data_IF_263693680790
#
_entry.id   IF_263693680790
#
_cell.length_a   1.000
_cell.length_b   1.000
_cell.length_c   1.000
_cell.angle_alpha   90.00
_cell.angle_beta   90.00
_cell.angle_gamma   90.00
#
_symmetry.space_group_name_H-M   'P 1'
#
loop_
_entity.id
_entity.type
_entity.pdbx_description
1 polymer ?
#
# COMPACT_ATOMS: atom_id res chain seq x y z
N UNK A 1 15.41 -0.92 5.45
CA UNK A 1 15.19 0.30 5.87
C UNK A 1 13.84 -0.47 7.24
N UNK A 2 13.32 0.39 8.03
CA UNK A 2 12.81 -0.14 9.08
C UNK A 2 11.16 -0.49 8.73
N UNK A 3 11.04 0.90 8.12
CA UNK A 3 9.67 1.11 7.15
C UNK A 3 9.79 1.67 5.87
N UNK A 4 9.04 0.97 5.10
CA UNK A 4 8.88 0.75 3.46
C UNK A 4 8.09 2.52 3.18
N UNK A 5 8.26 2.65 1.99
CA UNK A 5 7.54 3.86 1.67
C UNK A 5 6.76 3.49 0.71
N UNK A 6 5.24 3.92 0.93
CA UNK A 6 4.38 3.77 0.03
C UNK A 6 3.64 4.28 -0.78
N UNK A 7 3.86 4.43 -2.04
CA UNK A 7 3.50 5.72 -3.13
C UNK A 7 2.45 4.80 -4.15
N UNK A 8 1.24 5.65 -3.69
CA UNK A 8 0.61 5.13 -4.66
C UNK A 8 0.55 6.08 -5.98
N UNK A 9 0.06 5.37 -7.19
CA UNK A 9 -0.11 5.96 -8.62
C UNK A 9 -1.39 6.52 -9.20
N UNK A 10 -1.66 7.89 -9.65
CA UNK A 10 -2.51 8.17 -9.45
C UNK A 10 -2.54 8.87 -11.04
N UNK A 11 -3.63 9.26 -11.61
CA UNK A 11 -4.26 9.74 -12.64
C UNK A 11 -3.23 10.53 -12.87
N UNK A 12 -2.31 10.73 -14.65
CA UNK A 12 -1.54 11.68 -14.86
C UNK A 12 -0.33 11.36 -14.31
N UNK A 13 0.05 10.53 -13.94
CA UNK A 13 1.71 9.99 -14.09
C UNK A 13 2.03 10.52 -12.86
N UNK A 14 1.33 11.44 -11.24
CA UNK A 14 1.62 11.22 -9.89
C UNK A 14 1.51 10.38 -9.34
N UNK A 15 1.91 10.80 -7.79
CA UNK A 15 2.10 9.71 -7.18
C UNK A 15 1.59 10.32 -5.58
N UNK A 16 0.83 9.60 -4.98
CA UNK A 16 0.67 10.29 -3.20
C UNK A 16 1.56 9.22 -2.64
N UNK A 17 2.30 9.64 -1.34
CA UNK A 17 2.62 8.98 -0.61
C UNK A 17 1.03 8.43 0.50
N UNK A 18 1.93 7.46 1.23
CA UNK A 18 0.19 7.07 1.81
C UNK A 18 0.82 6.17 2.84
N UNK A 19 0.56 6.09 3.91
CA UNK A 19 1.07 4.85 4.91
C UNK A 19 0.98 3.54 4.69
N UNK A 20 2.19 2.87 4.69
CA UNK A 20 2.02 1.11 4.03
C UNK A 20 1.57 0.48 4.95
N UNK A 21 0.05 0.61 4.96
CA UNK A 21 -0.81 -0.13 5.55
C UNK A 21 -1.61 -1.00 3.87
N UNK A 22 -2.48 -1.86 4.37
CA UNK A 22 -2.87 -3.08 3.47
C UNK A 22 -3.99 -2.27 2.61
N UNK A 23 -4.47 -1.25 3.14
CA UNK A 23 -5.54 -0.28 2.87
C UNK A 23 -5.05 0.54 1.38
N UNK A 24 -3.95 0.65 1.21
CA UNK A 24 -3.20 1.45 -0.06
C UNK A 24 -3.34 -0.06 -1.02
N UNK A 25 -3.99 -0.92 -1.35
CA UNK A 25 -4.12 -2.21 -2.12
C UNK A 25 -5.52 -2.42 -2.78
N UNK A 26 -6.04 -1.06 -3.55
CA UNK A 26 -6.99 -0.93 -3.93
C UNK A 26 -6.93 -1.58 -5.60
N UNK A 27 -7.97 -2.15 -5.96
CA UNK A 27 -7.88 -3.10 -6.83
C UNK A 27 -7.34 -2.18 -8.12
N UNK A 28 -8.29 -1.00 -8.03
CA UNK A 28 -8.34 -0.37 -9.49
C UNK A 28 -6.99 0.80 -9.77
N UNK A 29 -6.23 0.79 -8.45
CA UNK A 29 -5.00 1.36 -8.65
C UNK A 29 -3.47 0.43 -8.86
N UNK A 30 -2.04 1.03 -8.98
CA UNK A 30 -1.15 1.00 -8.40
C UNK A 30 -0.57 1.69 -7.38
N UNK A 31 0.40 0.87 -6.96
CA UNK A 31 1.11 1.05 -5.51
C UNK A 31 2.85 0.81 -5.58
N UNK A 32 3.79 1.72 -5.74
CA UNK A 32 5.08 1.68 -5.57
C UNK A 32 5.24 1.25 -3.44
N UNK A 33 6.03 0.24 -3.48
CA UNK A 33 6.82 0.04 -2.09
C UNK A 33 8.15 -0.45 -2.03
N UNK A 34 8.62 0.78 -1.87
CA UNK A 34 10.07 1.07 -1.46
C UNK A 34 10.88 0.26 0.14
N UNK A 35 11.52 -0.75 -0.42
CA UNK A 35 11.77 -1.26 1.28
C UNK A 35 13.25 -1.18 1.48
N UNK A 36 13.94 -0.47 0.79
CA UNK A 36 15.00 0.20 0.48
C UNK A 36 16.09 -1.14 -0.37
N UNK A 37 16.23 -2.33 -0.01
CA UNK A 37 16.96 -3.36 -0.79
C UNK A 37 15.96 -3.88 -1.89
N UNK A 38 14.73 -3.38 -1.90
CA UNK A 38 14.14 -3.84 -3.13
C UNK A 38 12.97 -2.90 -2.97
N UNK A 39 12.32 -2.45 -4.51
CA UNK A 39 11.36 -1.77 -4.75
C UNK A 39 10.13 -2.81 -5.53
N UNK A 40 9.08 -2.46 -4.89
CA UNK A 40 7.88 -3.60 -5.27
C UNK A 40 6.75 -2.62 -5.83
N UNK A 41 6.36 -2.75 -6.97
CA UNK A 41 5.39 -2.65 -8.00
C UNK A 41 4.11 -3.50 -7.74
N UNK A 42 2.99 -2.78 -7.10
CA UNK A 42 1.70 -3.94 -6.93
C UNK A 42 0.76 -3.55 -8.25
N UNK A 43 -0.10 -4.08 -8.89
CA UNK A 43 -0.80 -3.88 -9.60
C UNK A 43 -2.49 -4.39 -9.23
N UNK A 44 -3.03 -3.46 -9.01
CA UNK A 44 -4.49 -4.09 -8.92
C UNK A 44 -5.29 -5.37 -9.54
N UNK A 45 -6.30 -5.74 -9.48
CA UNK A 45 -6.76 -6.82 -10.64
C UNK A 45 -7.44 -6.06 -11.18
N UNK A 46 -8.45 -5.03 -10.85
CA UNK A 46 -8.77 -4.06 -11.95
C UNK A 46 -8.58 -3.57 -13.13
N UNK A 47 -7.41 -2.63 -12.39
CA UNK A 47 -6.58 -2.11 -13.03
C UNK A 47 -5.41 -2.87 -14.73
N UNK A 48 -5.36 -4.17 -13.76
CA UNK A 48 -4.37 -4.85 -14.60
C UNK A 48 -5.18 -5.97 -15.86
N UNK A 49 -6.80 -5.65 -15.64
CA UNK A 49 -7.88 -6.01 -16.81
C UNK A 49 -7.97 -4.99 -17.55
N UNK A 50 -7.26 -3.65 -17.74
CA UNK A 50 -7.53 -2.62 -18.92
C UNK A 50 -5.81 -2.52 -19.35
N UNK A 51 -5.77 -2.95 -20.25
CA UNK A 51 -4.28 -3.01 -21.15
C UNK A 51 -4.02 -1.87 -21.29
N UNK A 52 -4.36 -0.93 -21.29
CA UNK A 52 -4.28 0.53 -21.19
C UNK A 52 -3.53 0.90 -20.60
N UNK A 53 -4.62 1.23 -19.01
CA UNK A 53 -4.29 1.91 -17.97
C UNK A 53 -3.02 1.15 -17.12
N UNK A 54 -3.19 -0.50 -17.68
CA UNK A 54 -2.19 -1.37 -16.89
C UNK A 54 -0.62 -0.91 -17.26
N UNK A 55 -0.44 -0.66 -18.83
CA UNK A 55 0.73 -0.62 -19.16
C UNK A 55 1.17 0.77 -19.03
N UNK A 56 0.39 1.86 -19.11
CA UNK A 56 0.58 3.13 -18.24
C UNK A 56 1.09 3.23 -16.86
N UNK A 57 0.08 2.83 -16.07
CA UNK A 57 0.89 3.10 -14.93
C UNK A 57 2.06 1.94 -14.82
N UNK A 58 1.99 0.63 -15.09
CA UNK A 58 3.46 -0.12 -15.13
C UNK A 58 4.30 0.76 -14.98
N UNK A 59 4.67 1.78 -16.65
CA UNK A 59 5.88 2.25 -16.64
C UNK A 59 5.88 3.35 -16.14
N UNK A 60 4.69 4.34 -15.52
CA UNK A 60 5.45 5.33 -14.79
C UNK A 60 5.63 4.62 -13.18
N UNK A 61 5.15 3.69 -12.88
CA UNK A 61 6.03 3.22 -11.53
C UNK A 61 7.28 2.59 -11.86
N UNK A 62 7.62 2.02 -12.79
CA UNK A 62 8.95 1.62 -13.55
C UNK A 62 9.93 2.99 -13.15
N UNK A 63 9.79 3.92 -14.09
CA UNK A 63 10.37 4.83 -14.17
C UNK A 63 10.60 5.69 -12.65
N UNK A 64 9.90 5.81 -11.50
CA UNK A 64 9.44 6.27 -10.25
C UNK A 64 10.60 5.43 -9.46
N UNK A 65 10.46 4.39 -9.76
CA UNK A 65 11.49 2.92 -8.90
C UNK A 65 12.51 3.06 -9.06
N UNK A 66 13.16 3.54 -10.91
CA UNK A 66 14.51 3.60 -11.25
C UNK A 66 14.49 5.14 -10.50
N UNK A 67 14.36 6.09 -10.74
CA UNK A 67 14.36 7.13 -9.99
C UNK A 67 14.98 7.28 -8.08
N UNK A 68 14.02 6.88 -7.54
CA UNK A 68 14.19 6.54 -6.34
C UNK A 68 15.34 5.79 -6.29
N UNK A 69 15.64 4.83 -6.68
CA UNK A 69 16.94 4.48 -6.65
C UNK A 69 18.40 4.01 -7.13
N UNK A 70 18.50 5.60 -8.19
CA UNK A 70 19.25 5.79 -8.81
C UNK A 70 20.95 5.67 -8.22
N UNK A 71 20.81 6.48 -6.97
CA UNK A 71 22.02 6.72 -6.16
C UNK A 71 22.68 5.50 -5.02
N UNK A 72 21.72 4.14 -5.19
CA UNK A 72 21.49 3.38 -3.64
C UNK A 72 22.76 2.34 -4.17
N UNK A 73 23.06 1.99 -3.45
CA UNK A 73 24.01 0.84 -3.05
C UNK A 73 23.73 -0.38 -1.74
N UNK A 74 23.77 -1.65 -2.14
CA UNK A 74 23.88 -2.27 -3.27
C UNK A 74 22.04 -1.47 -4.43
N UNK A 75 22.76 -1.65 -5.95
CA UNK A 75 21.41 -1.20 -6.26
C UNK A 75 19.93 -2.83 -5.79
N UNK A 76 19.54 -2.08 -5.79
CA UNK A 76 17.90 -2.54 -5.20
C UNK A 76 17.35 -3.67 -6.32
N UNK A 77 16.66 -4.43 -6.40
CA UNK A 77 15.84 -5.10 -7.23
C UNK A 77 14.36 -4.12 -7.38
N UNK A 78 14.08 -4.19 -8.56
CA UNK A 78 12.75 -3.71 -8.94
C UNK A 78 11.88 -4.96 -9.42
N UNK A 79 10.90 -5.02 -8.82
CA UNK A 79 9.96 -6.58 -9.00
C UNK A 79 8.22 -6.15 -9.06
N UNK A 80 7.45 -6.56 -9.86
CA UNK A 80 6.31 -5.72 -10.37
C UNK A 80 5.30 -7.44 -10.69
N UNK A 81 4.11 -7.15 -9.51
CA UNK A 81 3.36 -8.29 -9.06
C UNK A 81 1.87 -7.92 -9.54
N UNK A 82 1.06 -8.73 -9.70
CA UNK A 82 -0.90 -8.38 -10.09
C UNK A 82 -1.40 -9.05 -8.51
N UNK A 83 -1.88 -8.42 -8.32
CA UNK A 83 -2.77 -8.81 -7.23
C UNK A 83 -3.64 -9.87 -7.51
N UNK A 84 -3.79 -11.09 -6.19
CA UNK A 84 -3.44 -12.57 -6.44
C UNK A 84 -2.65 -13.27 -6.59
N UNK A 85 -1.45 -12.88 -7.27
CA UNK A 85 -0.03 -13.57 -7.97
C UNK A 85 0.12 -13.81 -6.80
N UNK A 86 0.71 -15.19 -6.59
CA UNK A 86 1.52 -16.01 -5.76
C UNK A 86 2.80 -15.09 -5.01
N UNK A 87 3.58 -13.77 -5.73
CA UNK A 87 4.82 -13.07 -5.43
C UNK A 87 3.83 -12.16 -4.95
N UNK A 88 2.89 -11.62 -4.84
CA UNK A 88 2.29 -10.35 -4.49
C UNK A 88 2.47 -10.62 -2.84
N UNK A 89 2.72 -11.70 -2.19
CA UNK A 89 3.16 -12.33 -0.86
C UNK A 89 3.93 -10.86 -0.06
N UNK A 90 4.80 -11.27 -1.59
CA UNK A 90 6.35 -10.16 -0.69
C UNK A 90 5.75 -8.91 -0.40
N UNK A 91 4.80 -8.09 -0.90
CA UNK A 91 4.31 -6.84 -1.11
C UNK A 91 3.88 -7.16 0.47
N UNK A 92 2.67 -7.76 0.28
CA UNK A 92 1.37 -7.68 1.17
C UNK A 92 2.16 -7.96 2.70
N UNK A 93 3.31 -8.76 2.50
CA UNK A 93 4.04 -8.97 4.32
C UNK A 93 4.75 -7.64 5.03
N UNK A 94 5.03 -7.05 3.93
CA UNK A 94 5.35 -5.66 4.57
C UNK A 94 4.31 -4.36 4.56
N UNK A 95 3.15 -4.64 4.16
CA UNK A 95 1.87 -3.70 5.14
C UNK A 95 1.40 -4.18 6.59
N UNK A 96 1.16 -3.38 7.12
CA UNK A 96 0.33 -3.06 8.31
C UNK A 96 -0.95 -3.54 8.13
N UNK A 97 -1.45 -4.58 8.85
CA UNK A 97 -2.82 -4.97 8.94
C UNK A 97 -4.10 -3.92 8.99
N UNK A 98 -4.01 -3.11 8.73
CA UNK A 98 -5.27 -1.68 8.96
C UNK A 98 -6.54 -1.70 8.62
N UNK A 99 -6.71 -2.90 7.64
CA UNK A 99 -8.45 -3.42 7.24
C UNK A 99 -9.09 -3.66 9.01
N UNK A 100 -8.01 -4.14 9.79
CA UNK A 100 -8.83 -4.28 11.57
C UNK A 100 -8.97 -3.05 12.11
N UNK A 101 -8.57 -2.14 11.77
CA UNK A 101 -9.17 -1.02 12.53
C UNK A 101 -10.41 -0.64 12.17
N UNK A 102 -11.16 0.36 13.39
CA UNK A 102 -12.59 0.79 13.10
C UNK A 102 -12.49 1.97 11.69
N UNK A 103 -13.46 1.95 10.97
CA UNK A 103 -13.99 2.25 10.14
C UNK A 103 -13.38 4.34 10.07
N UNK A 104 -13.33 4.60 11.25
CA UNK A 104 -13.26 5.98 11.14
C UNK A 104 -11.26 6.31 11.29
N UNK A 105 -10.50 5.54 12.04
CA UNK A 105 -9.16 5.21 11.92
C UNK A 105 -8.66 5.01 10.50
N UNK A 106 -9.59 3.60 9.92
CA UNK A 106 -9.12 4.15 8.42
C UNK A 106 -9.74 5.54 8.10
N UNK A 107 -10.57 5.72 7.48
CA UNK A 107 -10.75 6.80 6.79
C UNK A 107 -9.61 8.19 7.21
N UNK A 108 -9.42 8.40 8.54
CA UNK A 108 -8.62 9.18 8.76
C UNK A 108 -6.97 9.36 8.70
N UNK A 109 -6.45 7.64 7.81
CA UNK A 109 -5.24 8.01 7.01
C UNK A 109 -5.37 7.82 5.82
N UNK A 110 -6.67 6.98 5.23
CA UNK A 110 -7.10 7.05 4.27
C UNK A 110 -8.63 7.72 3.66
N UNK A 111 -8.16 9.01 3.47
CA UNK A 111 -9.43 9.99 3.12
C UNK A 111 -10.06 9.36 1.87
N UNK A 112 -9.17 8.61 0.26
CA UNK A 112 -10.26 8.07 -0.27
C UNK A 112 -11.58 6.91 -0.16
N UNK A 113 -11.13 6.46 0.93
CA UNK A 113 -12.34 5.24 1.43
C UNK A 113 -13.38 5.86 1.62
N UNK A 114 -13.48 7.09 1.82
CA UNK A 114 -14.81 7.78 2.15
C UNK A 114 -15.64 8.11 0.39
N UNK A 115 -15.11 8.09 -0.49
CA UNK A 115 -15.53 7.90 -1.36
C UNK A 115 -15.68 7.05 -2.24
N UNK A 116 -15.41 5.73 -1.90
CA UNK A 116 -15.93 3.99 -1.81
C UNK A 116 -17.30 4.21 -1.74
N UNK A 117 -18.21 3.31 -2.43
CA UNK A 117 -19.64 2.96 -2.07
C UNK A 117 -19.54 1.50 -1.35
N UNK A 118 -20.34 1.30 -0.43
CA UNK A 118 -20.70 0.48 -0.06
C UNK A 118 -20.26 -1.25 -0.32
N UNK A 119 -20.05 -1.27 -1.67
CA UNK A 119 -19.85 -2.58 -2.31
C UNK A 119 -18.66 -2.75 -2.46
N UNK A 120 -17.82 -1.66 -3.12
CA UNK A 120 -16.72 -0.95 -3.39
C UNK A 120 -15.69 -1.72 -1.86
N UNK A 121 -16.14 -0.92 -0.75
CA UNK A 121 -15.51 -1.36 0.70
C UNK A 121 -15.48 -2.74 0.71
N UNK A 122 -17.01 -3.14 1.02
CA UNK A 122 -16.66 -4.96 1.36
C UNK A 122 -15.99 -5.77 0.29
N UNK A 123 -15.58 -5.60 -0.56
CA UNK A 123 -14.99 -6.32 -1.98
C UNK A 123 -13.41 -6.08 -1.42
N UNK A 124 -13.21 -4.46 -1.05
CA UNK A 124 -11.61 -4.50 -0.61
C UNK A 124 -11.58 -5.04 0.95
N UNK A 125 -12.75 -5.03 1.98
CA UNK A 125 -12.40 -5.68 2.82
C UNK A 125 -12.10 -7.26 2.71
N UNK A 126 -12.70 -7.88 1.45
CA UNK A 126 -12.85 -8.87 1.02
C UNK A 126 -11.46 -9.49 0.54
N UNK A 127 -10.93 -8.56 -0.14
CA UNK A 127 -9.38 -8.87 -0.89
C UNK A 127 -8.22 -8.95 0.35
N UNK A 128 -8.32 -8.73 1.65
CA UNK A 128 -7.07 -8.44 2.41
C UNK A 128 -7.38 -10.23 2.88
N UNK A 129 -5.63 -10.91 3.08
CA UNK A 129 -5.65 -11.65 4.22
C UNK A 129 -4.93 -11.21 5.72
N UNK A 130 -5.67 -12.16 6.13
CA UNK A 130 -5.84 -12.39 7.07
C UNK A 130 -4.83 -13.19 8.25
N UNK A 131 -3.84 -11.76 8.64
CA UNK A 131 -3.09 -12.41 10.02
C UNK A 131 -3.07 -12.10 11.21
N UNK A 132 -2.61 -12.80 11.58
CA UNK A 132 -2.84 -12.55 13.28
C UNK A 132 -2.23 -11.09 13.79
N UNK A 133 -1.29 -10.58 13.32
CA UNK A 133 -0.46 -9.59 13.24
C UNK A 133 -1.28 -8.28 13.76
N UNK A 134 -1.10 -7.51 15.30
CA UNK A 134 -1.99 -6.17 15.09
C UNK A 134 -2.12 -5.32 14.22
N UNK A 135 -2.86 -4.39 14.29
CA UNK A 135 -2.99 -2.86 13.13
C UNK A 135 -1.63 -2.58 14.28
N UNK A 136 -1.49 -1.00 13.91
CA UNK A 136 -0.84 -0.56 14.68
C UNK A 136 -1.91 0.70 15.68
N UNK A 137 -2.46 0.93 15.51
CA UNK A 137 -3.48 1.07 16.53
C UNK A 137 -3.69 0.08 17.92
N UNK A 138 -3.97 -1.16 17.11
CA UNK A 138 -4.17 -2.30 17.78
C UNK A 138 -2.54 -2.24 18.88
N UNK A 139 -1.53 -2.44 18.34
CA UNK A 139 -0.42 -2.35 18.98
C UNK A 139 -0.18 -0.89 19.76
N UNK A 140 -0.76 0.55 19.55
CA UNK A 140 -0.33 1.62 20.43
C UNK A 140 -0.58 0.96 22.07
N UNK A 141 -2.27 0.64 21.34
CA UNK A 141 -3.28 0.56 22.17
C UNK A 141 -2.77 -0.36 23.25
N UNK A 142 -2.01 -1.44 23.42
CA UNK A 142 -1.15 -2.73 23.81
C UNK A 142 -0.15 -2.32 24.45
N UNK A 143 0.50 -1.08 24.71
CA UNK A 143 1.48 -0.36 25.08
C UNK A 143 1.05 0.34 26.47
N UNK A 144 -0.62 0.21 26.76
CA UNK A 144 -1.00 0.65 28.20
C UNK A 144 -0.65 2.36 28.44
N UNK A 145 0.24 2.80 26.91
CA UNK A 145 0.93 4.32 27.47
C UNK A 145 -0.13 5.52 28.20
N UNK A 146 -0.18 5.95 29.12
CA UNK A 146 -0.90 7.38 29.16
C UNK A 146 -0.38 8.80 28.84
N UNK A 147 -1.07 9.07 28.50
CA UNK A 147 -1.20 10.30 27.51
C UNK A 147 -0.37 11.35 28.78
N UNK A 148 0.65 12.14 27.74
CA UNK A 148 1.36 13.06 29.20
C UNK A 148 0.37 14.29 29.86
N UNK A 149 0.33 14.40 31.00
CA UNK A 149 -0.16 15.41 31.45
C UNK A 149 -0.22 16.68 30.96
N UNK A 150 -1.25 17.68 30.60
CA UNK A 150 -1.33 18.94 30.11
C UNK A 150 -0.38 19.62 30.56
N UNK A 151 0.73 20.45 30.32
CA UNK A 151 1.26 21.54 30.76
C UNK A 151 0.37 23.10 30.80
#
# INVERSE_FOLDING_TARGET
MVAPRCLMHREGGTFEELPAYDLAMQSDTAVVLDHGTDVFIWLGAELAADEGRNASALAACRTLAEELTEFRFPAPRILAFKEGSSQARYFVSRLIPAHKDPPYEQEARFPQLRTLTTEQRTKLKSSFIFFDDPSFCEWIRSLRVVPPEPS
#
